data_IF_661918100844
#
_entry.id   IF_661918100844
#
_cell.length_a   1.000
_cell.length_b   1.000
_cell.length_c   1.000
_cell.angle_alpha   90.00
_cell.angle_beta   90.00
_cell.angle_gamma   90.00
#
_symmetry.space_group_name_H-M   'P 1'
#
loop_
_entity.id
_entity.type
_entity.pdbx_description
1 polymer ?
#
# COMPACT_ATOMS: atom_id res chain seq x y z
N UNK A 1 -3.93 11.28 -9.72
CA UNK A 1 -2.88 12.10 -9.86
C UNK A 1 -1.88 11.86 -8.74
N UNK A 2 -0.83 10.96 -9.34
CA UNK A 2 0.27 9.87 -8.46
C UNK A 2 0.64 11.12 -7.42
N UNK A 3 0.61 10.85 -6.32
CA UNK A 3 0.97 12.11 -5.35
C UNK A 3 2.38 11.56 -4.67
N UNK A 4 3.37 12.41 -4.70
CA UNK A 4 4.78 12.26 -4.64
C UNK A 4 4.92 11.77 -3.66
N UNK A 5 5.72 10.38 -3.76
CA UNK A 5 6.20 9.53 -2.70
C UNK A 5 7.14 9.61 -1.93
N UNK A 6 7.91 10.77 -2.12
CA UNK A 6 9.00 12.00 -1.40
C UNK A 6 8.60 12.44 0.21
N UNK A 7 6.73 12.92 -0.19
CA UNK A 7 6.02 12.60 1.27
C UNK A 7 5.72 11.77 2.04
N UNK A 8 5.82 10.93 1.51
CA UNK A 8 5.84 9.52 2.57
C UNK A 8 7.24 9.02 3.42
N UNK A 9 8.16 9.21 2.50
CA UNK A 9 9.62 9.18 3.26
C UNK A 9 10.29 9.87 4.30
N UNK A 10 8.98 11.11 4.91
CA UNK A 10 9.51 11.47 6.23
C UNK A 10 8.93 10.43 7.32
N UNK A 11 8.39 9.64 7.11
CA UNK A 11 8.14 8.45 8.14
C UNK A 11 8.95 7.61 8.44
N UNK A 12 10.23 7.37 7.06
CA UNK A 12 11.13 6.71 7.36
C UNK A 12 12.43 7.14 6.89
N UNK A 13 12.50 8.43 7.50
CA UNK A 13 13.62 9.31 7.88
C UNK A 13 15.27 8.65 8.79
N UNK A 14 15.66 8.02 7.92
CA UNK A 14 16.87 7.91 8.70
C UNK A 14 17.27 8.98 9.59
N UNK A 15 18.40 8.37 10.98
CA UNK A 15 18.73 9.63 12.07
C UNK A 15 19.39 10.16 11.48
N UNK A 16 19.85 10.43 10.28
CA UNK A 16 20.11 11.85 9.53
C UNK A 16 19.44 12.61 8.61
N UNK A 17 18.01 12.38 8.85
CA UNK A 17 17.08 13.58 8.22
C UNK A 17 16.98 12.71 6.25
N UNK A 18 17.76 11.92 5.92
CA UNK A 18 17.45 11.27 4.58
C UNK A 18 16.20 10.52 4.25
N UNK A 19 15.33 11.08 3.50
CA UNK A 19 14.25 9.87 2.72
C UNK A 19 15.29 8.97 2.40
N UNK A 20 14.53 7.74 2.84
CA UNK A 20 14.84 6.75 2.08
C UNK A 20 14.14 6.71 0.41
N UNK A 21 14.68 5.97 -0.48
CA UNK A 21 13.55 5.55 -1.43
C UNK A 21 12.56 4.93 -1.58
N UNK A 22 11.34 5.27 -1.76
CA UNK A 22 10.07 4.37 -1.66
C UNK A 22 10.35 3.65 -3.13
N UNK A 23 10.36 1.96 -2.69
CA UNK A 23 10.68 1.12 -3.53
C UNK A 23 9.54 0.14 -3.79
N UNK A 24 9.07 1.19 -5.02
CA UNK A 24 7.59 0.94 -5.75
C UNK A 24 7.12 -0.32 -5.84
N UNK A 25 7.98 -0.93 -6.86
CA UNK A 25 8.22 -2.53 -6.91
C UNK A 25 8.08 -3.25 -5.63
N UNK A 26 8.42 -3.33 -4.76
CA UNK A 26 8.24 -3.65 -3.50
C UNK A 26 7.31 -3.59 -2.46
N UNK A 27 6.62 -2.38 -2.69
CA UNK A 27 5.29 -1.44 -2.40
C UNK A 27 3.75 -2.40 -3.57
N UNK A 28 4.13 -2.76 -4.95
CA UNK A 28 3.04 -3.52 -5.90
C UNK A 28 3.40 -4.90 -5.38
N UNK A 29 4.31 -5.31 -5.13
CA UNK A 29 4.03 -7.05 -4.55
C UNK A 29 3.35 -7.36 -3.66
N UNK A 30 3.56 -5.73 -2.46
CA UNK A 30 2.97 -6.30 -1.16
C UNK A 30 1.25 -6.26 -1.33
N UNK A 31 0.88 -5.27 -2.18
CA UNK A 31 -0.25 -5.24 -2.35
C UNK A 31 -0.78 -6.00 -3.64
N UNK A 32 -0.23 -6.65 -4.27
CA UNK A 32 -0.77 -7.78 -4.58
C UNK A 32 -0.76 -9.19 -4.02
N UNK A 33 0.11 -9.19 -3.08
CA UNK A 33 -0.20 -10.56 -1.85
C UNK A 33 -1.49 -10.32 -1.06
N UNK A 34 -1.03 -8.54 -0.49
CA UNK A 34 -2.44 -8.69 0.41
C UNK A 34 -4.44 -8.62 -0.24
N UNK A 35 -3.98 -8.11 -1.83
CA UNK A 35 -5.23 -8.78 -2.42
C UNK A 35 -5.69 -10.39 -2.60
N UNK A 36 -4.31 -10.85 -2.83
CA UNK A 36 -4.67 -12.46 -3.03
C UNK A 36 -4.95 -13.10 -1.46
N UNK A 37 -4.70 -12.40 -0.56
CA UNK A 37 -4.87 -13.31 1.08
C UNK A 37 -6.11 -12.36 0.86
N UNK A 38 -7.05 -11.18 1.29
CA UNK A 38 -8.07 -10.68 1.02
C UNK A 38 -9.12 -11.83 0.29
N UNK A 39 -8.92 -12.49 -1.05
CA UNK A 39 -9.64 -13.10 -1.80
C UNK A 39 -9.64 -14.20 -1.55
N UNK A 40 -8.88 -14.87 -0.56
CA UNK A 40 -9.15 -16.24 -0.29
C UNK A 40 -9.48 -16.17 1.38
N UNK A 41 -9.59 -14.95 1.71
CA UNK A 41 -9.66 -14.66 3.45
C UNK A 41 -11.36 -15.10 3.25
N UNK A 42 -11.94 -15.87 4.46
CA UNK A 42 -13.56 -16.57 5.05
C UNK A 42 -13.75 -15.48 6.03
N UNK A 43 -13.90 -13.99 4.82
CA UNK A 43 -14.82 -13.10 5.25
C UNK A 43 -16.37 -13.06 4.29
N UNK A 44 -16.74 -11.99 5.17
CA UNK A 44 -18.34 -11.95 4.21
C UNK A 44 -18.27 -11.01 3.00
N UNK A 45 -19.02 -11.22 1.79
CA UNK A 45 -18.41 -10.39 0.81
C UNK A 45 -18.61 -8.48 1.11
N UNK A 46 -19.28 -8.03 1.99
CA UNK A 46 -19.21 -6.86 2.30
C UNK A 46 -17.85 -6.56 2.91
N UNK A 47 -17.25 -7.18 4.08
CA UNK A 47 -16.06 -6.73 4.47
C UNK A 47 -15.02 -7.12 3.15
N UNK A 48 -15.04 -8.06 2.21
CA UNK A 48 -14.22 -8.14 1.11
C UNK A 48 -14.10 -6.97 0.29
N UNK A 49 -15.40 -6.41 -0.33
CA UNK A 49 -15.60 -5.25 -1.44
C UNK A 49 -14.95 -4.16 -0.25
N UNK A 50 -15.21 -3.91 0.97
CA UNK A 50 -14.49 -2.87 2.09
C UNK A 50 -13.26 -2.78 1.68
N UNK A 51 -12.41 -3.86 2.00
CA UNK A 51 -10.96 -4.08 2.60
C UNK A 51 -10.11 -4.47 0.78
N UNK A 52 -11.01 -4.94 -0.50
CA UNK A 52 -10.62 -4.45 -1.64
C UNK A 52 -10.63 -2.90 -2.35
N UNK A 53 -11.90 -2.32 -1.80
CA UNK A 53 -11.79 -0.81 -1.95
C UNK A 53 -10.55 0.05 -1.34
N UNK A 54 -10.42 0.09 -0.48
CA UNK A 54 -9.04 0.33 0.97
C UNK A 54 -7.77 -0.07 0.07
N UNK A 55 -7.37 -1.30 -0.26
CA UNK A 55 -6.53 -1.54 -0.77
C UNK A 55 -6.54 -0.86 -2.59
N UNK A 56 -7.20 -0.57 -3.28
CA UNK A 56 -7.25 -0.20 -4.75
C UNK A 56 -7.16 1.52 -4.10
N UNK A 57 -7.56 2.21 -3.00
CA UNK A 57 -7.07 3.61 -2.89
C UNK A 57 -5.68 3.92 -2.50
N UNK A 58 -4.80 2.68 -1.77
CA UNK A 58 -3.60 2.66 -1.78
C UNK A 58 -2.41 2.27 -2.68
N UNK A 59 -3.31 1.84 -3.84
CA UNK A 59 -2.39 1.67 -5.54
C UNK A 59 -2.66 3.07 -5.87
N UNK A 60 -4.09 3.96 -6.43
CA UNK A 60 -4.03 5.16 -6.54
C UNK A 60 -3.67 6.16 -5.96
N UNK A 61 -2.88 5.98 -4.61
CA UNK A 61 -2.60 7.03 -4.10
C UNK A 61 -0.95 8.02 -4.62
#
# INVERSE_FOLDING_TARGET
SWKDPVKYSFAFGGKDGVPFPVKRKEMDEAIEFLKIAIEQAKINEKERLNALKRLSNMKNG
#
